data_IF_459339738719
#
_entry.id   IF_459339738719
#
_cell.length_a   1.000
_cell.length_b   1.000
_cell.length_c   1.000
_cell.angle_alpha   90.00
_cell.angle_beta   90.00
_cell.angle_gamma   90.00
#
_symmetry.space_group_name_H-M   'P 1'
#
loop_
_entity.id
_entity.type
_entity.pdbx_description
1 polymer ?
#
# COMPACT_ATOMS: atom_id res chain seq x y z
N UNK A 1 21.21 -22.00 -13.88
CA UNK A 1 19.87 -21.74 -15.37
C UNK A 1 19.13 -20.00 -14.91
N UNK A 2 19.41 -19.28 -15.07
CA UNK A 2 18.13 -18.26 -15.06
C UNK A 2 16.96 -18.42 -15.43
N UNK A 3 15.70 -18.71 -14.87
CA UNK A 3 14.55 -19.10 -15.73
C UNK A 3 14.20 -17.54 -16.79
N UNK A 4 14.33 -17.14 -18.13
CA UNK A 4 13.74 -16.24 -18.82
C UNK A 4 12.60 -16.59 -18.47
N UNK A 5 12.01 -15.50 -17.51
CA UNK A 5 10.50 -14.92 -17.22
C UNK A 5 10.01 -14.17 -18.24
N UNK A 6 9.04 -14.81 -19.20
CA UNK A 6 8.36 -14.23 -20.59
C UNK A 6 7.26 -13.01 -20.04
N UNK A 7 7.93 -11.92 -20.29
CA UNK A 7 7.67 -10.56 -19.52
C UNK A 7 6.23 -10.34 -20.03
N UNK A 8 5.80 -10.91 -21.10
CA UNK A 8 4.44 -11.03 -22.66
C UNK A 8 3.27 -10.36 -21.02
N UNK A 9 3.03 -10.91 -20.19
CA UNK A 9 1.56 -10.63 -19.15
C UNK A 9 1.91 -10.34 -18.12
N UNK A 10 3.12 -9.11 -17.90
CA UNK A 10 2.99 -8.13 -16.64
C UNK A 10 1.66 -6.98 -16.19
N UNK A 11 1.38 -6.62 -15.42
CA UNK A 11 0.25 -5.55 -15.04
C UNK A 11 0.97 -4.51 -16.16
N UNK A 12 0.18 -3.86 -16.86
CA UNK A 12 0.76 -2.86 -18.34
C UNK A 12 0.70 -1.57 -17.10
N UNK A 13 -0.51 -1.15 -15.95
CA UNK A 13 -0.21 -0.30 -15.08
C UNK A 13 1.10 -0.33 -13.76
N UNK A 14 1.67 -1.29 -14.42
CA UNK A 14 2.83 -1.23 -12.83
C UNK A 14 3.56 -0.34 -12.52
N UNK A 15 4.31 0.36 -13.66
CA UNK A 15 5.44 1.69 -13.84
C UNK A 15 4.24 2.65 -13.31
N UNK A 16 3.04 2.84 -13.61
CA UNK A 16 2.22 4.39 -13.13
C UNK A 16 1.82 3.84 -11.43
N UNK A 17 1.46 2.99 -11.31
CA UNK A 17 0.73 2.70 -10.24
C UNK A 17 2.07 2.48 -8.96
N UNK A 18 3.51 2.28 -10.14
CA UNK A 18 4.83 2.27 -8.62
C UNK A 18 4.83 3.98 -8.51
N UNK A 19 5.00 4.74 -9.93
CA UNK A 19 5.09 5.97 -9.26
C UNK A 19 4.11 6.66 -8.65
N UNK A 20 3.05 6.70 -9.06
CA UNK A 20 1.99 7.23 -8.07
C UNK A 20 1.85 6.66 -6.04
N UNK A 21 2.23 5.41 -6.10
CA UNK A 21 2.55 5.49 -4.74
C UNK A 21 3.89 5.64 -3.84
N UNK A 22 4.70 6.02 -4.66
CA UNK A 22 6.32 6.20 -4.66
C UNK A 22 5.99 8.08 -4.29
N UNK A 23 5.11 8.87 -4.89
CA UNK A 23 5.30 10.20 -4.91
C UNK A 23 3.85 10.06 -3.90
N UNK A 24 2.80 9.46 -3.55
CA UNK A 24 1.98 9.79 -2.57
C UNK A 24 2.82 9.52 -1.37
N UNK A 25 3.38 8.13 -0.67
CA UNK A 25 3.88 7.76 0.36
C UNK A 25 5.33 9.21 0.38
N UNK A 26 5.73 9.65 -0.43
CA UNK A 26 6.88 10.43 -0.40
C UNK A 26 6.33 11.31 0.37
N UNK A 27 5.13 12.01 -0.23
CA UNK A 27 3.98 13.29 0.28
C UNK A 27 3.90 12.97 1.84
N UNK A 28 3.16 11.69 1.93
CA UNK A 28 2.42 11.87 2.95
C UNK A 28 3.38 11.60 4.28
N UNK A 29 4.85 11.22 4.64
CA UNK A 29 5.80 11.01 5.29
C UNK A 29 6.48 12.37 5.17
N UNK A 30 6.29 13.22 4.52
CA UNK A 30 7.14 14.37 4.58
C UNK A 30 5.81 15.13 5.04
N UNK A 31 4.72 15.04 5.15
CA UNK A 31 3.70 16.59 5.66
C UNK A 31 3.20 15.70 6.72
N UNK A 32 3.06 14.29 7.14
CA UNK A 32 2.31 13.75 8.18
C UNK A 32 3.59 12.68 9.22
N UNK A 33 3.22 12.93 10.28
CA UNK A 33 3.15 11.19 11.33
C UNK A 33 2.14 10.92 11.46
N UNK A 34 2.50 9.38 11.25
CA UNK A 34 1.17 8.37 10.81
C UNK A 34 1.38 7.66 12.24
N UNK A 35 0.12 7.39 12.73
CA UNK A 35 0.14 6.80 13.78
C UNK A 35 -0.85 6.07 13.89
N UNK A 36 -0.65 4.28 14.50
CA UNK A 36 -1.60 3.18 14.21
C UNK A 36 -2.31 2.95 16.01
N UNK A 37 -3.31 2.94 16.19
CA UNK A 37 -4.18 2.81 17.91
C UNK A 37 -3.55 1.59 18.06
N UNK A 38 -3.08 1.81 19.49
CA UNK A 38 -2.49 0.68 20.10
C UNK A 38 -3.38 -0.92 20.26
N UNK A 39 -4.67 -0.09 20.39
CA UNK A 39 -5.63 -1.48 20.46
C UNK A 39 -6.06 -1.75 18.87
N UNK A 40 -5.22 -1.69 18.32
CA UNK A 40 -6.24 -2.09 16.97
C UNK A 40 -5.45 -3.61 16.95
N UNK A 41 -6.56 -4.45 16.86
CA UNK A 41 -6.70 -5.59 16.63
C UNK A 41 -5.53 -6.21 15.47
N UNK A 42 -5.25 -7.15 14.88
CA UNK A 42 -4.61 -7.48 13.63
C UNK A 42 -5.64 -7.60 12.28
N UNK A 43 -5.66 -7.21 11.59
CA UNK A 43 -6.84 -7.24 10.36
C UNK A 43 -6.45 -8.39 9.48
N UNK A 44 -7.35 -8.85 9.13
CA UNK A 44 -7.02 -10.34 8.06
C UNK A 44 -7.08 -10.03 6.80
N UNK A 45 -6.88 -10.67 5.90
CA UNK A 45 -6.85 -10.48 4.53
C UNK A 45 -8.13 -11.47 4.44
N UNK A 46 -8.74 -10.52 3.51
CA UNK A 46 -10.12 -11.23 2.69
C UNK A 46 -10.05 -10.75 0.94
N UNK A 47 -10.64 -11.79 0.14
CA UNK A 47 -10.51 -11.70 -0.80
C UNK A 47 -12.10 -11.64 -1.52
N UNK A 48 -12.62 -10.05 -2.57
CA UNK A 48 -13.45 -9.98 -2.76
C UNK A 48 -12.92 -9.87 -4.35
N UNK A 49 -12.69 -10.78 -5.14
CA UNK A 49 -11.92 -10.30 -6.34
C UNK A 49 -10.34 -9.74 -6.30
N UNK A 50 -10.45 -8.94 -5.46
CA UNK A 50 -8.63 -8.29 -4.72
C UNK A 50 -8.39 -8.93 -3.78
N UNK A 51 -7.35 -8.99 -2.75
CA UNK A 51 -7.11 -8.74 -1.53
C UNK A 51 -7.55 -7.47 -0.77
N UNK A 52 -8.33 -7.59 -0.32
CA UNK A 52 -8.36 -6.19 1.05
C UNK A 52 -8.33 -6.34 1.97
N UNK A 53 -8.59 -5.79 3.24
CA UNK A 53 -8.89 -5.99 4.05
C UNK A 53 -10.06 -6.57 5.20
N UNK A 54 -9.95 -7.56 5.38
CA UNK A 54 -11.44 -8.10 6.63
C UNK A 54 -12.17 -6.89 6.97
N UNK A 55 -11.70 -5.44 7.72
CA UNK A 55 -12.24 -4.45 8.99
C UNK A 55 -11.32 -3.11 7.98
N UNK A 56 -12.14 -1.69 8.38
CA UNK A 56 -11.47 -0.65 8.20
C UNK A 56 -9.96 -0.66 9.24
N UNK A 57 -8.52 -0.05 7.85
CA UNK A 57 -7.95 -0.02 8.85
C UNK A 57 -7.72 1.61 9.40
N UNK A 58 -7.68 1.94 10.95
CA UNK A 58 -7.83 3.21 11.29
C UNK A 58 -6.08 3.69 11.41
N UNK A 59 -6.10 4.54 11.06
CA UNK A 59 -4.61 5.20 10.54
C UNK A 59 -5.25 6.90 11.30
N UNK A 60 -3.94 7.60 12.23
CA UNK A 60 -4.20 8.55 12.31
C UNK A 60 -2.81 9.56 11.53
N UNK A 61 -3.47 10.95 10.85
CA UNK A 61 -2.72 11.13 10.54
C UNK A 61 -2.21 13.15 10.58
N UNK A 62 -0.70 13.22 11.87
CA UNK A 62 -0.96 14.45 12.36
C UNK A 62 0.66 14.81 11.35
N UNK A 63 -0.33 16.19 11.68
CA UNK A 63 0.97 17.03 10.74
C UNK A 63 2.60 17.51 11.47
N UNK A 64 2.99 17.28 10.25
CA UNK A 64 4.44 17.71 11.00
C UNK A 64 4.57 18.71 10.56
N UNK A 65 5.12 20.17 11.55
CA UNK A 65 5.06 21.36 11.96
C UNK A 65 6.73 21.13 11.09
#
# INVERSE_FOLDING_TARGET
MPKRLNWRDGCLGRRIAELELHLLIARIVQQFDISYPQEAENVQPLMRGVTIPDRPVRVQFVDRK
#
